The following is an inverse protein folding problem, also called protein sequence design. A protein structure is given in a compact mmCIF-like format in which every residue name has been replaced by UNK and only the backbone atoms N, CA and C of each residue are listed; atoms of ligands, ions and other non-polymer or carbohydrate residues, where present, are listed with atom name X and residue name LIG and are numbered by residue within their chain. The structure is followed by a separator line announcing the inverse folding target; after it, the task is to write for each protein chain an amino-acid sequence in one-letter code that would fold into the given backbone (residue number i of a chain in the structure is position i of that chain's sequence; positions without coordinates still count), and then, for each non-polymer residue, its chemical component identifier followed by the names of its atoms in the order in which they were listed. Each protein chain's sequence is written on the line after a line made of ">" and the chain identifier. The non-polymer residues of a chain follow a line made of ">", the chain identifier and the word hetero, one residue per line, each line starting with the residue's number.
data_IF_167402480504
#
_entry.id   IF_167402480504
#
_cell.length_a   1.000
_cell.length_b   1.000
_cell.length_c   1.000
_cell.angle_alpha   90.00
_cell.angle_beta   90.00
_cell.angle_gamma   90.00
#
_symmetry.space_group_name_H-M   'P 1'
#
loop_
_entity.id
_entity.type
_entity.pdbx_description
1 polymer ?
#
# COMPACT_ATOMS: atom_id res chain seq x y z
N UNK A 1 -31.01 -3.86 -4.46
CA UNK A 1 -29.89 -4.86 -4.22
C UNK A 1 -29.38 -4.09 -3.90
N UNK A 2 -28.15 -4.82 -2.83
CA UNK A 2 -26.91 -3.69 -2.26
C UNK A 2 -25.64 -3.53 -3.43
N UNK A 3 -26.10 -2.39 -2.90
CA UNK A 3 -25.13 -1.11 -3.88
C UNK A 3 -23.40 -2.01 -3.55
N UNK A 4 -22.85 -2.48 -4.85
CA UNK A 4 -21.59 -2.98 -4.62
C UNK A 4 -20.56 -2.08 -4.11
N UNK A 5 -19.42 -2.03 -3.31
CA UNK A 5 -18.77 -1.19 -3.25
C UNK A 5 -17.94 -0.36 -4.14
N UNK A 6 -18.36 -1.08 -5.05
CA UNK A 6 -17.43 -0.59 -6.58
C UNK A 6 -18.83 0.20 -7.85
N UNK A 7 -20.09 0.24 -7.38
CA UNK A 7 -20.90 0.83 -8.12
C UNK A 7 -20.65 2.19 -8.18
N UNK A 8 -20.39 2.49 -9.12
CA UNK A 8 -20.06 4.02 -9.13
C UNK A 8 -18.46 4.77 -9.54
N UNK A 9 -17.42 3.57 -9.17
CA UNK A 9 -15.98 4.06 -9.78
C UNK A 9 -15.71 3.39 -11.37
N UNK A 10 -14.88 4.38 -11.27
CA UNK A 10 -14.62 4.23 -12.83
C UNK A 10 -13.37 3.21 -12.62
N UNK A 11 -13.57 1.54 -12.76
CA UNK A 11 -12.90 0.54 -12.50
C UNK A 11 -11.19 0.77 -13.67
N UNK A 12 -11.24 1.32 -14.57
CA UNK A 12 -10.28 1.39 -15.41
C UNK A 12 -9.14 2.09 -15.05
N UNK A 13 -9.81 3.17 -14.24
CA UNK A 13 -8.57 4.34 -14.42
C UNK A 13 -8.76 3.84 -12.66
N UNK A 14 -9.28 3.49 -11.67
CA UNK A 14 -8.45 2.71 -10.76
C UNK A 14 -7.76 1.26 -11.11
N UNK A 15 -7.85 0.98 -11.61
CA UNK A 15 -6.56 -0.45 -12.12
C UNK A 15 -5.54 0.35 -12.64
N UNK A 16 -5.40 1.36 -13.22
CA UNK A 16 -4.58 1.94 -14.04
C UNK A 16 -3.34 2.57 -12.48
N UNK A 17 -4.31 3.43 -12.01
CA UNK A 17 -3.93 3.64 -10.97
C UNK A 17 -2.67 2.66 -9.81
N UNK A 18 -3.52 1.40 -9.57
CA UNK A 18 -3.22 0.68 -9.31
C UNK A 18 -1.82 0.11 -9.59
N UNK A 19 -1.85 0.24 -10.67
CA UNK A 19 -0.79 -0.58 -10.98
C UNK A 19 0.26 0.48 -11.56
N UNK A 20 0.29 1.38 -11.35
CA UNK A 20 1.35 2.89 -11.18
C UNK A 20 1.59 3.31 -9.87
N UNK A 21 0.95 2.72 -8.86
CA UNK A 21 1.23 3.14 -7.64
C UNK A 21 2.02 1.79 -7.18
N UNK A 22 1.63 0.76 -7.64
CA UNK A 22 1.91 -0.75 -7.15
C UNK A 22 3.69 -1.11 -7.81
N UNK A 23 3.74 -0.23 -9.00
CA UNK A 23 4.49 -0.58 -9.51
C UNK A 23 5.63 0.55 -10.06
N UNK A 24 5.64 1.73 -8.53
CA UNK A 24 6.47 2.80 -8.65
C UNK A 24 7.29 2.23 -7.79
N UNK A 25 8.53 2.54 -8.42
CA UNK A 25 10.08 2.22 -7.97
C UNK A 25 10.30 2.57 -6.12
N UNK A 26 10.07 3.76 -5.67
CA UNK A 26 9.88 4.00 -4.78
C UNK A 26 8.99 3.22 -3.77
N UNK A 27 7.96 2.96 -3.75
CA UNK A 27 7.34 2.15 -3.16
C UNK A 27 7.50 0.57 -3.30
N UNK A 28 8.36 0.01 -4.22
CA UNK A 28 9.26 -1.51 -4.04
C UNK A 28 9.82 -1.11 -3.90
N UNK A 29 10.65 -0.10 -3.86
CA UNK A 29 11.77 0.17 -2.74
C UNK A 29 11.66 -0.12 -1.37
N UNK A 30 10.76 0.75 -1.01
CA UNK A 30 10.00 0.69 0.58
C UNK A 30 9.90 -0.40 0.74
N UNK A 31 9.14 -1.19 0.00
CA UNK A 31 8.14 -2.83 0.71
C UNK A 31 9.67 -3.67 0.31
N UNK A 32 10.73 -3.17 -0.53
CA UNK A 32 11.60 -4.31 -0.02
C UNK A 32 12.93 -3.58 1.26
N UNK A 33 12.63 -2.18 1.44
CA UNK A 33 13.27 -2.15 2.97
C UNK A 33 12.86 -2.58 4.10
N UNK A 34 11.12 -3.00 3.85
CA UNK A 34 10.51 -3.78 4.90
C UNK A 34 10.94 -5.06 5.02
N UNK A 35 10.78 -5.84 3.75
CA UNK A 35 11.15 -7.07 3.65
C UNK A 35 12.60 -7.44 4.34
N UNK A 36 13.49 -6.43 3.87
CA UNK A 36 14.80 -7.02 4.61
C UNK A 36 15.30 -6.15 5.96
N UNK A 37 14.29 -5.36 6.30
CA UNK A 37 14.53 -4.91 7.66
C UNK A 37 15.17 -6.02 8.53
N UNK A 38 16.31 -5.85 9.18
CA UNK A 38 16.96 -6.42 10.26
C UNK A 38 16.84 -6.41 11.74
N UNK A 39 16.41 -4.84 11.90
CA UNK A 39 15.88 -4.57 12.99
C UNK A 39 14.42 -3.78 13.19
N UNK A 40 14.12 -3.53 14.20
CA UNK A 40 12.67 -2.74 14.64
C UNK A 40 12.73 -1.45 14.13
N UNK A 41 14.05 -1.00 14.21
CA UNK A 41 13.97 0.40 13.28
C UNK A 41 14.32 0.53 12.34
N UNK A 42 14.77 -0.03 11.50
CA UNK A 42 14.95 0.04 10.69
C UNK A 42 13.67 -0.30 9.58
N UNK A 43 12.50 -1.51 10.51
CA UNK A 43 11.26 -1.36 9.92
C UNK A 43 10.36 -0.41 9.47
N UNK A 44 10.83 0.12 11.23
CA UNK A 44 9.75 1.66 11.31
C UNK A 44 10.25 2.32 10.18
N UNK A 45 11.45 2.78 10.10
CA UNK A 45 11.81 3.72 8.79
C UNK A 45 11.08 3.27 7.71
N UNK A 46 11.39 2.20 7.41
CA UNK A 46 10.73 1.88 5.52
C UNK A 46 9.32 1.72 6.10
N UNK A 47 7.99 1.81 7.13
CA UNK A 47 6.74 1.97 7.06
C UNK A 47 6.13 3.50 7.16
N UNK A 48 7.79 4.36 7.67
CA UNK A 48 7.32 5.69 7.67
C UNK A 48 7.30 6.22 5.98
N UNK A 49 8.46 5.33 5.37
CA UNK A 49 8.47 5.70 4.11
C UNK A 49 6.80 5.25 3.04
N UNK A 50 6.22 4.41 3.44
CA UNK A 50 5.20 3.74 2.86
C UNK A 50 4.05 4.36 3.10
N UNK A 51 3.95 5.28 4.47
CA UNK A 51 2.87 5.99 4.77
C UNK A 51 2.80 7.49 4.57
N UNK A 52 4.29 7.90 3.95
CA UNK A 52 4.31 9.22 3.42
C UNK A 52 3.84 9.20 1.80
N UNK A 53 4.16 8.05 1.21
CA UNK A 53 4.05 7.59 0.01
C UNK A 53 2.65 7.76 0.15
N UNK A 54 1.68 7.20 0.80
CA UNK A 54 0.21 6.65 1.01
C UNK A 54 -0.72 8.15 1.01
N UNK A 55 -0.03 9.36 1.63
CA UNK A 55 -0.60 10.38 2.29
C UNK A 55 -0.59 11.41 0.80
N UNK A 56 0.69 11.34 0.14
CA UNK A 56 0.92 11.88 -1.14
C UNK A 56 -0.15 11.13 -2.40
N UNK A 57 -0.08 10.55 -2.47
CA UNK A 57 -1.43 9.44 -3.04
C UNK A 57 -2.93 10.35 -3.38
N UNK A 58 -3.04 9.93 -1.76
CA UNK A 58 -4.41 10.33 -1.25
C UNK A 58 -4.77 11.95 -1.69
N UNK A 59 -3.65 12.60 -1.75
CA UNK A 59 -4.12 14.13 -2.00
C UNK A 59 -3.78 14.35 -3.29
N UNK A 60 -3.02 13.44 -4.32
CA UNK A 60 -3.12 13.52 -5.67
C UNK A 60 -4.83 12.98 -6.74
N UNK A 61 -4.87 11.33 -5.71
CA UNK A 61 -5.61 10.99 -6.25
C UNK A 61 -7.09 10.53 -4.78
N UNK A 62 -8.05 11.64 -4.49
CA UNK A 62 -8.81 11.24 -3.66
C UNK A 62 -9.79 9.94 -3.37
N UNK A 63 -10.24 9.76 -4.63
CA UNK A 63 -11.55 8.93 -5.20
C UNK A 63 -10.74 7.50 -5.10
N UNK A 64 -9.46 7.21 -4.97
CA UNK A 64 -8.80 5.86 -4.66
C UNK A 64 -8.37 6.15 -3.50
N UNK A 65 -8.66 6.25 -2.05
CA UNK A 65 -8.25 6.17 -1.09
C UNK A 65 -8.64 5.16 -0.31
N UNK A 66 -9.46 4.52 -0.44
CA UNK A 66 -9.61 3.10 -0.39
C UNK A 66 -8.32 1.86 -1.08
N UNK A 67 -7.95 2.14 -2.66
CA UNK A 67 -6.87 1.44 -2.70
C UNK A 67 -5.50 1.32 -2.07
N UNK A 68 -5.60 2.78 -1.58
CA UNK A 68 -3.94 3.09 -0.82
C UNK A 68 -4.22 2.52 0.20
N UNK A 69 -5.02 2.51 0.51
CA UNK A 69 -5.35 2.08 2.17
C UNK A 69 -5.08 0.47 2.16
N UNK A 70 -5.69 -0.32 0.87
CA UNK A 70 -5.19 -1.79 1.10
C UNK A 70 -3.77 -1.73 0.61
N UNK A 71 -3.08 -0.92 0.20
CA UNK A 71 -1.40 -1.26 -0.52
C UNK A 71 -0.98 -0.78 0.78
N UNK A 72 -1.79 -0.54 1.73
CA UNK A 72 -0.64 0.01 3.30
C UNK A 72 -1.14 -1.12 3.90
N UNK A 73 -2.17 -1.99 3.85
CA UNK A 73 -2.47 -3.16 4.90
C UNK A 73 -1.46 -4.13 4.35
N UNK A 74 -1.61 -4.00 3.22
CA UNK A 74 -1.07 -5.38 1.87
C UNK A 74 0.71 -4.91 2.61
N UNK A 75 1.47 -4.01 2.60
CA UNK A 75 2.70 -4.00 3.52
C UNK A 75 2.95 -4.16 4.74
N UNK A 76 1.76 -4.39 5.90
CA UNK A 76 1.36 -4.18 6.82
C UNK A 76 1.43 -5.87 6.82
N UNK A 77 0.99 -6.44 5.93
CA UNK A 77 0.93 -8.07 6.05
C UNK A 77 1.71 -8.76 5.54
N UNK A 78 2.90 -8.59 4.48
CA UNK A 78 3.85 -8.44 4.25
C UNK A 78 4.93 -8.98 5.18
N UNK A 79 5.15 -8.22 6.58
CA UNK A 79 5.96 -9.06 7.47
C UNK A 79 5.19 -9.96 8.39
N UNK A 80 4.10 -10.45 8.40
CA UNK A 80 3.74 -11.28 8.96
C UNK A 80 3.82 -12.55 8.63
N UNK A 81 3.78 -12.81 7.02
CA UNK A 81 4.02 -14.11 6.71
C UNK A 81 5.34 -14.19 6.42
N UNK A 82 6.29 -13.59 6.28
CA UNK A 82 7.72 -13.23 6.33
C UNK A 82 8.67 -13.91 8.07
N UNK A 83 7.97 -13.24 9.01
CA UNK A 83 8.29 -14.13 10.16
C UNK A 83 7.31 -15.40 10.69
N UNK A 84 6.22 -15.27 10.30
CA UNK A 84 5.29 -16.23 10.68
C UNK A 84 4.61 -16.15 11.98
N UNK A 85 4.74 -15.19 12.34
CA UNK A 85 4.08 -14.49 13.66
C UNK A 85 2.26 -14.49 12.70
N UNK A 86 1.01 -15.56 13.07
CA UNK A 86 0.11 -14.91 13.02
C UNK A 86 -0.26 -13.91 14.08
N UNK A 87 -0.80 -12.54 13.44
CA UNK A 87 -1.76 -12.00 14.24
C UNK A 87 -3.19 -12.00 14.04
#
# INVERSE_FOLDING_TARGET
>A
MAAGVWDGLDKDRVAKAMVTAFLSDEYLEALAAVNNAENPAELAAARTQIKDLMVLWREEAPEYAFVIDALYIFSEKIQLQLTGETG
#
